data_IF_972607444032
#
_entry.id   IF_972607444032
#
_cell.length_a   1.000
_cell.length_b   1.000
_cell.length_c   1.000
_cell.angle_alpha   90.00
_cell.angle_beta   90.00
_cell.angle_gamma   90.00
#
_symmetry.space_group_name_H-M   'P 1'
#
loop_
_entity.id
_entity.type
_entity.pdbx_description
1 polymer ?
#
# COMPACT_ATOMS: atom_id res chain seq x y z
N UNK A 1 -43.22 -24.99 -42.06
CA UNK A 1 -42.60 -24.68 -42.12
C UNK A 1 -42.37 -23.74 -41.21
N UNK A 2 -42.04 -23.28 -40.49
CA UNK A 2 -41.35 -22.36 -39.43
C UNK A 2 -40.18 -22.70 -39.59
N UNK A 3 -39.55 -21.75 -39.44
CA UNK A 3 -38.55 -20.93 -39.50
C UNK A 3 -37.85 -21.22 -38.43
N UNK A 4 -37.35 -21.12 -38.01
CA UNK A 4 -37.08 -20.88 -36.66
C UNK A 4 -35.63 -20.80 -36.59
N UNK A 5 -35.41 -19.25 -36.49
CA UNK A 5 -34.21 -18.75 -36.13
C UNK A 5 -33.81 -18.80 -35.03
N UNK A 6 -33.79 -18.63 -34.60
CA UNK A 6 -32.96 -18.97 -33.75
C UNK A 6 -31.78 -18.46 -33.80
N UNK A 7 -31.68 -16.93 -33.88
CA UNK A 7 -31.31 -16.28 -33.64
C UNK A 7 -30.76 -16.27 -32.63
N UNK A 8 -29.49 -16.58 -32.32
CA UNK A 8 -28.44 -16.21 -31.78
C UNK A 8 -27.42 -15.64 -31.45
N UNK A 9 -27.52 -14.78 -31.01
CA UNK A 9 -26.97 -14.29 -31.19
C UNK A 9 -26.44 -13.13 -30.88
N UNK A 10 -26.15 -12.18 -30.52
CA UNK A 10 -25.21 -11.16 -30.22
C UNK A 10 -24.55 -11.78 -28.50
N UNK A 11 -24.88 -12.53 -27.87
CA UNK A 11 -24.71 -13.08 -26.72
C UNK A 11 -23.19 -12.76 -26.27
N UNK A 12 -22.44 -13.13 -27.64
CA UNK A 12 -20.95 -13.18 -27.09
C UNK A 12 -20.79 -11.37 -27.26
N UNK A 13 -21.12 -10.70 -28.08
CA UNK A 13 -21.13 -9.21 -27.80
C UNK A 13 -21.03 -8.43 -26.54
N UNK A 14 -22.21 -8.98 -25.81
CA UNK A 14 -23.15 -8.71 -24.58
C UNK A 14 -22.00 -9.12 -23.56
N UNK A 15 -21.58 -10.11 -23.83
CA UNK A 15 -20.37 -10.63 -22.54
C UNK A 15 -19.17 -9.84 -22.55
N UNK A 16 -18.88 -9.45 -23.49
CA UNK A 16 -17.42 -8.47 -23.51
C UNK A 16 -17.28 -7.44 -22.98
N UNK A 17 -18.62 -6.81 -23.54
CA UNK A 17 -19.05 -5.38 -22.92
C UNK A 17 -19.45 -5.17 -21.60
N UNK A 18 -19.93 -6.36 -20.93
CA UNK A 18 -20.50 -6.40 -19.50
C UNK A 18 -18.86 -6.57 -18.84
N UNK A 19 -18.05 -7.64 -19.12
CA UNK A 19 -17.02 -7.66 -18.60
C UNK A 19 -15.90 -6.05 -18.74
N UNK A 20 -15.94 -5.62 -19.37
CA UNK A 20 -15.49 -4.19 -19.75
C UNK A 20 -16.26 -3.53 -18.36
N UNK A 21 -17.41 -3.12 -18.64
CA UNK A 21 -18.19 -2.66 -17.50
C UNK A 21 -18.06 -3.42 -16.15
N UNK A 22 -17.58 -4.39 -15.98
CA UNK A 22 -17.74 -5.13 -14.40
C UNK A 22 -16.45 -4.02 -14.12
N UNK A 23 -14.98 -4.25 -15.02
CA UNK A 23 -13.94 -4.11 -14.77
C UNK A 23 -13.53 -2.88 -14.37
N UNK A 24 -14.36 -1.58 -15.12
CA UNK A 24 -14.22 -0.09 -14.71
C UNK A 24 -15.27 -0.34 -13.60
N UNK A 25 -16.27 -0.59 -13.22
CA UNK A 25 -16.73 -0.90 -12.03
C UNK A 25 -15.97 -1.51 -11.10
N UNK A 26 -15.45 -2.10 -11.18
CA UNK A 26 -14.48 -2.63 -9.84
C UNK A 26 -12.99 -1.77 -9.92
N UNK A 27 -12.86 -1.16 -10.79
CA UNK A 27 -11.51 -0.14 -10.47
C UNK A 27 -12.63 1.21 -9.97
N UNK A 28 -13.57 1.88 -9.77
CA UNK A 28 -13.92 2.90 -9.34
C UNK A 28 -14.45 2.60 -8.02
N UNK A 29 -14.98 1.11 -7.87
CA UNK A 29 -15.10 0.68 -6.79
C UNK A 29 -13.91 0.78 -5.51
N UNK A 30 -12.98 0.21 -5.69
CA UNK A 30 -11.66 0.24 -5.27
C UNK A 30 -10.92 1.90 -5.36
N UNK A 31 -11.11 2.45 -6.04
CA UNK A 31 -10.98 4.06 -6.37
C UNK A 31 -10.94 4.76 -4.94
N UNK A 32 -12.90 4.18 -4.38
CA UNK A 32 -13.73 4.68 -3.59
C UNK A 32 -13.57 4.30 -2.07
N UNK A 33 -12.80 3.09 -2.27
CA UNK A 33 -12.33 2.41 -1.24
C UNK A 33 -11.04 3.34 -0.38
N UNK A 34 -9.93 3.35 -1.89
CA UNK A 34 -9.17 4.16 -1.13
C UNK A 34 -9.26 5.47 -1.19
N UNK A 35 -10.06 6.47 -1.71
CA UNK A 35 -10.60 7.83 -1.04
C UNK A 35 -11.07 7.67 0.60
N UNK A 36 -11.60 6.41 0.92
CA UNK A 36 -12.52 6.41 2.22
C UNK A 36 -10.79 6.18 2.93
N UNK A 37 -10.51 5.29 2.49
CA UNK A 37 -9.02 4.75 3.72
C UNK A 37 -8.01 6.39 3.81
N UNK A 38 -7.94 7.04 2.90
CA UNK A 38 -7.36 7.95 2.85
C UNK A 38 -8.17 9.29 4.05
N UNK A 39 -9.78 9.28 3.82
CA UNK A 39 -10.55 10.01 5.15
C UNK A 39 -10.42 9.75 6.52
N UNK A 40 -10.80 8.62 6.15
CA UNK A 40 -10.85 7.78 7.52
C UNK A 40 -9.01 7.45 8.28
N UNK A 41 -8.39 7.60 7.70
CA UNK A 41 -6.74 7.49 8.37
C UNK A 41 -6.50 5.76 8.27
N UNK A 42 -7.17 4.96 7.57
CA UNK A 42 -7.07 3.73 7.43
C UNK A 42 -6.23 2.92 7.18
N UNK A 43 -5.47 2.28 7.56
CA UNK A 43 -3.66 1.25 7.12
C UNK A 43 -4.74 0.52 6.04
N UNK A 44 -3.60 0.74 5.21
CA UNK A 44 -3.80 -0.65 4.10
C UNK A 44 -3.05 -1.15 3.80
N UNK A 45 -3.19 -2.77 3.09
CA UNK A 45 -1.67 -3.03 2.99
C UNK A 45 -1.39 -3.66 1.43
N UNK A 46 -0.12 -3.52 1.04
CA UNK A 46 0.05 -3.91 -0.66
C UNK A 46 1.33 -4.59 -0.64
N UNK A 47 1.63 -4.85 -1.42
CA UNK A 47 2.47 -5.38 -2.41
C UNK A 47 3.63 -4.50 -3.00
N UNK A 48 5.32 -4.73 -1.91
CA UNK A 48 6.47 -3.68 -2.73
C UNK A 48 6.84 -4.48 -3.86
N UNK A 49 6.37 -3.77 -4.86
CA UNK A 49 6.86 -4.29 -6.50
C UNK A 49 7.78 -4.02 -7.20
N UNK A 50 8.36 -2.75 -6.65
CA UNK A 50 9.53 -2.05 -7.32
C UNK A 50 10.13 -1.33 -6.26
N UNK A 51 11.21 -0.93 -6.55
CA UNK A 51 12.11 0.66 -6.09
C UNK A 51 12.55 1.31 -7.52
N UNK A 52 12.66 2.50 -7.21
CA UNK A 52 12.27 3.78 -8.12
C UNK A 52 13.47 4.64 -8.07
N UNK A 53 14.47 5.02 -8.82
CA UNK A 53 15.04 6.53 -8.34
C UNK A 53 14.67 7.68 -8.74
N UNK A 54 14.17 8.45 -8.37
CA UNK A 54 13.75 10.15 -8.82
C UNK A 54 14.86 10.76 -9.60
N UNK A 55 14.81 11.79 -10.29
CA UNK A 55 15.37 13.03 -10.90
C UNK A 55 16.13 13.12 -9.95
N UNK A 56 16.10 13.37 -8.69
CA UNK A 56 16.89 14.39 -7.87
C UNK A 56 17.81 13.12 -6.89
N UNK A 57 17.64 11.99 -7.41
CA UNK A 57 18.69 10.86 -6.68
C UNK A 57 17.48 9.81 -5.53
N UNK A 58 16.60 10.66 -5.20
CA UNK A 58 16.21 10.17 -4.10
C UNK A 58 15.38 8.24 -4.49
N UNK A 59 14.92 7.69 -3.82
CA UNK A 59 14.22 6.31 -3.99
C UNK A 59 13.13 6.66 -3.23
N UNK A 60 11.96 5.95 -4.12
CA UNK A 60 10.90 5.78 -4.14
C UNK A 60 10.52 3.83 -3.94
N UNK A 61 9.87 4.02 -3.40
CA UNK A 61 8.95 2.27 -3.03
C UNK A 61 7.58 2.21 -3.79
N UNK A 62 7.48 1.15 -4.71
CA UNK A 62 6.34 1.55 -5.36
C UNK A 62 5.49 0.07 -5.10
N UNK A 63 4.60 0.41 -4.39
CA UNK A 63 3.63 -0.81 -3.49
C UNK A 63 2.30 -0.55 -4.41
N UNK A 64 1.77 -1.80 -4.43
CA UNK A 64 0.92 -2.03 -5.45
C UNK A 64 -0.45 -2.45 -4.47
N UNK A 65 -1.62 -1.71 -4.30
CA UNK A 65 -2.71 -1.94 -3.40
C UNK A 65 -3.78 -2.49 -4.82
N UNK A 66 -4.13 -3.33 -4.68
CA UNK A 66 -5.18 -4.42 -6.12
C UNK A 66 -3.91 -3.60 -7.33
N UNK A 67 -4.83 -3.30 -8.20
CA UNK A 67 -4.48 -2.33 -9.39
C UNK A 67 -3.98 -1.15 -9.70
N UNK A 68 -4.02 -0.25 -8.05
CA UNK A 68 -3.35 0.58 -8.19
C UNK A 68 -2.02 0.73 -7.45
N UNK A 69 -1.26 1.58 -8.57
CA UNK A 69 0.24 1.76 -7.78
C UNK A 69 0.39 3.16 -6.76
N UNK A 70 1.14 2.75 -5.74
CA UNK A 70 1.03 3.57 -4.80
C UNK A 70 2.51 4.24 -4.36
N UNK A 71 3.05 5.41 -4.52
CA UNK A 71 4.40 5.58 -4.48
C UNK A 71 4.60 5.85 -2.64
N UNK A 72 5.64 5.55 -1.91
CA UNK A 72 6.40 5.61 -0.65
C UNK A 72 8.06 6.18 -0.38
N UNK A 73 7.97 7.19 -0.71
CA UNK A 73 9.23 7.99 -0.19
C UNK A 73 10.00 7.01 0.62
N UNK A 74 11.53 7.15 0.10
CA UNK A 74 11.89 6.20 1.37
C UNK A 74 12.19 6.86 2.86
N UNK A 75 12.17 7.72 2.89
CA UNK A 75 12.24 8.57 4.34
C UNK A 75 10.66 8.92 5.16
N UNK A 76 9.75 7.90 3.95
CA UNK A 76 8.76 7.51 4.64
C UNK A 76 8.57 5.86 5.03
N UNK A 77 9.92 5.07 4.44
CA UNK A 77 9.70 3.59 4.54
C UNK A 77 10.50 3.32 6.08
N UNK A 78 10.65 4.38 6.29
CA UNK A 78 11.91 3.58 7.64
C UNK A 78 11.87 4.80 8.73
N UNK A 79 11.86 4.10 10.15
CA UNK A 79 11.51 4.91 11.48
C UNK A 79 13.30 5.69 12.02
N UNK A 80 14.22 4.79 11.48
CA UNK A 80 14.88 4.97 11.93
C UNK A 80 16.43 5.28 11.59
N UNK A 81 16.21 5.52 10.00
CA UNK A 81 18.10 5.16 8.99
C UNK A 81 17.94 6.79 8.94
N UNK A 82 17.71 7.87 9.52
CA UNK A 82 17.85 8.76 9.67
C UNK A 82 18.81 9.41 10.37
N UNK A 83 19.27 9.17 11.71
CA UNK A 83 19.30 9.95 12.80
C UNK A 83 20.81 9.23 13.21
N UNK A 84 21.06 7.74 12.88
CA UNK A 84 22.27 7.85 13.43
C UNK A 84 23.52 7.04 12.70
N UNK A 85 24.40 8.51 12.44
CA UNK A 85 25.88 7.39 12.16
C UNK A 85 25.92 7.70 10.66
N UNK A 86 25.41 8.23 9.81
CA UNK A 86 25.70 8.22 8.71
C UNK A 86 26.45 9.28 8.43
N UNK A 87 27.70 9.07 8.81
CA UNK A 87 28.47 10.63 8.12
C UNK A 87 29.19 10.05 6.04
N UNK A 88 28.27 9.69 6.22
CA UNK A 88 28.28 9.32 3.56
C UNK A 88 26.92 8.82 3.58
N UNK A 89 26.44 10.38 2.70
CA UNK A 89 25.41 9.93 2.04
C UNK A 89 25.29 9.06 1.10
N UNK A 90 26.44 8.96 0.97
CA UNK A 90 26.63 7.79 -0.62
C UNK A 90 26.20 6.39 0.58
N UNK A 91 26.86 5.97 1.56
CA UNK A 91 26.64 5.11 2.60
C UNK A 91 25.02 4.74 2.68
N UNK A 92 24.52 5.76 3.22
CA UNK A 92 23.25 5.58 3.38
C UNK A 92 22.40 5.25 2.21
N UNK A 93 22.55 5.62 1.55
CA UNK A 93 21.50 5.37 0.28
C UNK A 93 22.03 4.06 0.17
N UNK A 94 23.56 3.57 0.02
CA UNK A 94 23.18 1.89 -0.39
C UNK A 94 22.76 1.06 0.71
N UNK A 95 22.60 1.31 1.78
CA UNK A 95 21.61 0.97 2.57
C UNK A 95 20.60 0.75 2.64
N UNK A 96 20.00 1.52 2.65
CA UNK A 96 18.50 2.17 2.12
C UNK A 96 17.90 1.42 1.01
N UNK A 97 18.79 0.94 -0.30
CA UNK A 97 18.69 0.82 -1.28
C UNK A 97 18.83 -0.90 -1.08
N UNK A 98 19.72 -1.40 -0.09
CA UNK A 98 20.25 -2.87 -0.25
C UNK A 98 18.38 -3.63 1.20
N UNK A 99 18.25 -2.93 1.81
CA UNK A 99 17.25 -2.69 2.25
C UNK A 99 15.91 -2.91 1.84
N UNK A 100 15.93 -1.97 0.97
CA UNK A 100 14.43 -1.57 -0.37
C UNK A 100 14.13 -3.18 -1.16
N UNK A 101 15.13 -3.69 -1.40
CA UNK A 101 15.44 -4.61 -2.53
C UNK A 101 15.12 -5.80 -1.52
N UNK A 102 15.63 -6.50 -0.33
CA UNK A 102 15.09 -7.43 0.64
C UNK A 102 14.02 -7.37 0.73
N UNK A 103 12.52 -6.62 0.66
CA UNK A 103 11.69 -6.05 1.21
C UNK A 103 10.91 -6.60 -0.35
N UNK A 104 11.24 -6.42 -1.34
CA UNK A 104 11.03 -6.50 -2.79
C UNK A 104 9.74 -8.07 -2.59
N UNK A 105 8.61 -7.91 -2.86
CA UNK A 105 7.62 -9.05 -2.81
C UNK A 105 7.09 -9.10 -1.63
N UNK A 106 7.29 -8.54 -0.67
CA UNK A 106 6.66 -8.56 1.34
C UNK A 106 5.22 -7.30 0.87
N UNK A 107 4.27 -7.60 1.83
CA UNK A 107 3.50 -7.11 2.38
C UNK A 107 3.68 -5.86 3.13
N UNK A 108 3.55 -5.17 2.51
CA UNK A 108 3.73 -3.38 3.02
C UNK A 108 2.23 -2.73 3.83
N UNK A 109 2.61 -2.69 5.14
CA UNK A 109 1.26 -1.44 5.44
C UNK A 109 1.43 -0.07 5.14
N UNK A 110 0.63 0.40 5.04
CA UNK A 110 0.81 2.29 4.62
C UNK A 110 -0.55 2.73 4.63
N UNK A 111 -0.28 4.08 5.47
CA UNK A 111 -1.35 4.72 5.63
C UNK A 111 -1.21 5.92 4.05
N UNK A 112 -2.07 6.38 3.71
CA UNK A 112 -2.17 7.15 2.57
C UNK A 112 -2.23 8.78 2.80
N UNK A 113 -1.00 9.51 2.59
CA UNK A 113 -0.92 10.56 2.82
C UNK A 113 -1.61 11.96 1.77
N UNK A 114 -1.46 11.15 0.38
CA UNK A 114 -2.10 12.33 -0.56
C UNK A 114 -2.91 11.54 -1.23
N UNK A 115 -3.81 12.23 -2.30
CA UNK A 115 -3.92 11.75 -3.38
C UNK A 115 -4.40 12.61 -4.71
N UNK A 116 -4.01 12.25 -6.09
CA UNK A 116 -4.61 12.89 -7.02
C UNK A 116 -5.89 12.31 -7.52
N UNK A 117 -6.81 12.60 -7.63
CA UNK A 117 -7.93 12.02 -8.28
C UNK A 117 -7.66 12.56 -9.66
N UNK A 118 -7.21 13.35 -10.33
CA UNK A 118 -7.12 13.29 -12.16
C UNK A 118 -6.21 12.09 -12.43
N UNK A 119 -5.49 11.78 -11.51
CA UNK A 119 -4.51 11.52 -12.17
C UNK A 119 -4.25 9.82 -11.67
N UNK A 120 -5.07 9.74 -10.55
CA UNK A 120 -5.41 8.51 -9.80
C UNK A 120 -3.94 8.06 -9.02
N UNK A 121 -3.37 9.23 -8.71
CA UNK A 121 -2.13 8.63 -8.16
C UNK A 121 -2.36 8.68 -6.74
N UNK A 122 -1.59 7.81 -5.86
CA UNK A 122 -1.44 7.82 -4.42
C UNK A 122 0.03 7.90 -3.65
N UNK A 123 0.01 8.82 -2.93
CA UNK A 123 1.13 9.20 -1.98
C UNK A 123 0.84 8.15 -0.59
N UNK A 124 1.96 7.57 0.06
CA UNK A 124 1.61 6.92 1.15
C UNK A 124 2.64 6.65 2.36
N UNK A 125 2.67 6.85 3.23
CA UNK A 125 4.01 6.64 4.40
C UNK A 125 3.71 4.48 5.24
N UNK A 126 4.83 4.35 4.87
CA UNK A 126 5.00 3.25 5.99
C UNK A 126 5.52 3.43 7.39
N UNK A 127 5.85 4.48 7.51
CA UNK A 127 6.10 4.94 8.83
C UNK A 127 5.19 5.36 9.69
N UNK A 128 4.18 6.22 8.79
CA UNK A 128 2.89 6.28 9.60
C UNK A 128 2.01 5.34 10.05
N UNK A 129 2.04 4.63 9.34
CA UNK A 129 1.37 3.29 9.33
C UNK A 129 1.52 2.52 10.66
N UNK A 130 3.45 2.41 10.42
CA UNK A 130 3.69 1.42 11.90
C UNK A 130 3.83 2.38 13.30
N UNK A 131 3.73 3.45 12.93
CA UNK A 131 3.53 4.35 14.19
C UNK A 131 2.06 4.26 14.66
N UNK A 132 1.18 4.14 13.86
CA UNK A 132 -0.15 4.24 14.23
C UNK A 132 -0.71 3.01 14.50
N UNK A 133 0.08 1.88 14.05
CA UNK A 133 -0.11 0.24 14.79
C UNK A 133 0.56 0.35 16.35
N UNK A 134 1.73 0.94 16.46
CA UNK A 134 2.07 0.48 17.72
C UNK A 134 1.27 1.48 18.42
N UNK A 135 0.92 2.85 18.33
CA UNK A 135 0.24 3.47 18.87
C UNK A 135 -1.35 2.70 19.39
N UNK A 136 -1.90 2.44 18.61
CA UNK A 136 -2.79 1.56 18.59
C UNK A 136 -3.11 0.28 19.60
N UNK A 137 -1.96 -0.33 19.71
CA UNK A 137 -0.99 -1.69 20.20
C UNK A 137 -1.03 -1.25 21.84
N UNK A 138 -0.36 0.21 21.67
CA UNK A 138 -0.45 0.69 23.40
C UNK A 138 -1.64 0.95 23.74
N UNK A 139 -2.44 1.70 23.28
CA UNK A 139 -3.88 1.88 23.87
C UNK A 139 -5.05 0.93 23.71
N UNK A 140 -4.63 -0.12 23.44
CA UNK A 140 -5.81 -1.13 23.34
C UNK A 140 -5.73 -2.20 24.41
N UNK A 141 -6.04 -1.70 25.44
CA UNK A 141 -6.69 -2.58 26.91
C UNK A 141 -7.40 -3.81 27.26
N UNK A 142 -6.90 -4.72 27.65
CA UNK A 142 -7.70 -6.09 27.29
C UNK A 142 -8.75 -5.68 29.14
N UNK A 143 -9.65 -6.72 29.01
CA UNK A 143 -10.44 -6.40 30.12
C UNK A 143 -10.30 -6.40 31.43
N UNK A 144 -9.76 -6.68 31.59
CA UNK A 144 -8.43 -6.44 33.06
C UNK A 144 -7.76 -5.16 33.11
N UNK A 145 -7.91 -4.30 32.28
CA UNK A 145 -7.25 -2.64 32.03
C UNK A 145 -5.51 -3.14 31.81
N UNK A 146 -4.81 -4.14 31.20
CA UNK A 146 -3.90 -4.58 31.22
C UNK A 146 -3.62 -4.01 29.47
N UNK A 147 -2.57 -3.16 29.18
CA UNK A 147 -2.38 -3.06 27.58
C UNK A 147 -2.25 -4.83 26.97
N UNK A 148 -2.14 -4.50 26.09
CA UNK A 148 -2.29 -6.36 24.83
C UNK A 148 -0.94 -6.40 24.44
N UNK A 149 -0.34 -5.13 24.48
CA UNK A 149 1.29 -5.05 24.55
C UNK A 149 2.43 -6.12 24.82
N UNK A 150 1.97 -7.19 26.01
CA UNK A 150 3.05 -7.39 26.67
C UNK A 150 3.83 -8.78 25.83
N UNK A 151 2.94 -9.33 24.97
CA UNK A 151 3.92 -10.12 24.02
C UNK A 151 4.44 -9.73 22.81
N UNK A 152 4.25 -8.08 22.19
CA UNK A 152 4.83 -7.83 21.26
C UNK A 152 6.00 -7.20 21.87
N UNK A 153 5.78 -6.46 23.20
CA UNK A 153 7.15 -6.58 23.89
C UNK A 153 7.98 -7.24 24.42
N UNK A 154 7.84 -8.34 24.24
CA UNK A 154 8.83 -9.40 24.13
C UNK A 154 9.49 -9.98 23.02
N UNK A 155 8.82 -9.75 21.93
CA UNK A 155 9.13 -9.79 20.75
C UNK A 155 10.28 -9.15 20.34
N UNK A 156 10.29 -7.97 20.79
CA UNK A 156 11.00 -6.42 20.74
C UNK A 156 12.16 -6.98 21.35
N UNK A 157 12.56 -7.45 22.74
CA UNK A 157 13.43 -7.63 23.15
C UNK A 157 14.16 -8.64 22.65
N UNK A 158 14.25 -9.68 22.05
CA UNK A 158 14.35 -11.17 21.17
C UNK A 158 15.11 -10.78 20.44
N UNK A 159 15.47 -9.69 20.20
CA UNK A 159 16.47 -8.62 19.10
C UNK A 159 17.26 -8.13 19.94
#
# INVERSE_FOLDING_TARGET
MMPNETTNTPILTLDSDAKLETAQSISDLTWHEIQNAYRTRRILTGMLGGIEKTENGSLIAVVYYKDFRTVIPVTEMMIHLMQDEAHDYGELALRQNKILNNMLGCEIDFLIKGLDPKTRSIVASRKEAMLKKRQIFYLDKDASGMPKVYEAVSYTHLR
#
